data_IF_043257506199
#
_entry.id   IF_043257506199
#
_cell.length_a   1.000
_cell.length_b   1.000
_cell.length_c   1.000
_cell.angle_alpha   90.00
_cell.angle_beta   90.00
_cell.angle_gamma   90.00
#
_symmetry.space_group_name_H-M   'P 1'
#
loop_
_entity.id
_entity.type
_entity.pdbx_description
1 polymer ?
#
# COMPACT_ATOMS: atom_id res chain seq x y z
N UNK A 1 26.02 -4.58 0.52
CA UNK A 1 24.53 -4.47 -0.65
C UNK A 1 24.59 -5.98 -0.43
N UNK A 2 23.87 -6.61 -0.34
CA UNK A 2 23.19 -7.75 -0.37
C UNK A 2 23.90 -8.28 -2.09
N UNK A 3 24.74 -9.86 -2.10
CA UNK A 3 25.23 -10.07 -3.50
C UNK A 3 24.40 -11.02 -3.58
N UNK A 4 22.96 -11.20 -3.31
CA UNK A 4 21.83 -12.05 -4.12
C UNK A 4 21.22 -11.57 -4.94
N UNK A 5 21.29 -12.19 -5.96
CA UNK A 5 20.83 -11.63 -7.56
C UNK A 5 19.59 -11.03 -7.63
N UNK A 6 18.37 -11.61 -7.07
CA UNK A 6 16.96 -11.03 -6.77
C UNK A 6 16.89 -9.44 -6.33
N UNK A 7 18.33 -9.29 -5.53
CA UNK A 7 18.09 -7.38 -5.48
C UNK A 7 18.87 -6.24 -6.56
N UNK A 8 19.87 -7.26 -7.75
CA UNK A 8 20.69 -6.26 -8.66
C UNK A 8 20.11 -5.49 -9.14
N UNK A 9 18.76 -5.55 -9.49
CA UNK A 9 17.89 -4.44 -10.28
C UNK A 9 17.26 -2.96 -9.73
N UNK A 10 17.36 -3.09 -8.04
CA UNK A 10 16.81 -2.25 -7.63
C UNK A 10 17.36 -1.04 -7.43
N UNK A 11 17.25 -0.20 -8.19
CA UNK A 11 17.89 1.58 -7.60
C UNK A 11 17.49 2.04 -6.71
N UNK A 12 16.46 1.50 -5.83
CA UNK A 12 16.15 2.51 -4.05
C UNK A 12 16.82 1.52 -3.09
N UNK A 13 16.57 0.00 -3.30
CA UNK A 13 17.40 0.02 -1.99
C UNK A 13 18.39 -0.69 -2.00
N UNK A 14 19.12 0.16 -0.38
CA UNK A 14 19.95 0.11 0.03
C UNK A 14 21.06 1.42 -0.24
N UNK A 15 20.39 2.46 -0.80
CA UNK A 15 20.99 3.34 -1.67
C UNK A 15 20.29 4.91 -0.68
N UNK A 16 21.18 6.00 -0.88
CA UNK A 16 20.52 7.47 -0.34
C UNK A 16 19.58 7.89 -1.62
N UNK A 17 18.15 7.55 -0.86
CA UNK A 17 17.47 8.33 -2.40
C UNK A 17 16.26 9.55 -1.69
N UNK A 18 15.94 10.35 -2.36
CA UNK A 18 15.07 11.96 -2.14
C UNK A 18 13.44 10.72 -2.12
N UNK A 19 13.16 11.73 -1.21
CA UNK A 19 11.61 11.52 -0.86
C UNK A 19 11.17 12.33 -2.58
N UNK A 20 10.48 11.77 -3.20
CA UNK A 20 8.98 11.97 -4.24
C UNK A 20 8.35 12.72 -3.39
N UNK A 21 8.23 14.05 -4.67
CA UNK A 21 7.15 15.13 -4.10
C UNK A 21 5.91 15.02 -4.15
N UNK A 22 5.02 13.98 -5.50
CA UNK A 22 4.34 13.46 -5.46
C UNK A 22 4.29 11.78 -5.75
N UNK A 23 2.94 11.38 -5.68
CA UNK A 23 2.64 10.11 -5.67
C UNK A 23 3.12 9.81 -7.45
N UNK A 24 2.87 10.42 -8.51
CA UNK A 24 3.11 10.26 -9.71
C UNK A 24 4.91 10.69 -10.25
N UNK A 25 5.32 10.88 -9.19
CA UNK A 25 7.10 10.79 -9.06
C UNK A 25 7.48 9.54 -8.56
N UNK A 26 6.58 9.32 -8.04
CA UNK A 26 7.50 8.44 -6.89
C UNK A 26 7.32 6.78 -7.95
N UNK A 27 8.17 6.17 -7.60
CA UNK A 27 8.82 5.02 -8.46
C UNK A 27 8.80 3.55 -7.30
N UNK A 28 7.80 2.50 -8.16
CA UNK A 28 7.84 1.52 -7.50
C UNK A 28 8.56 0.15 -7.88
N UNK A 29 8.95 -0.42 -6.97
CA UNK A 29 10.49 -1.31 -7.45
C UNK A 29 9.87 -2.57 -6.86
N UNK A 30 10.51 -3.73 -8.17
CA UNK A 30 9.59 -5.95 -7.26
C UNK A 30 11.01 -6.35 -7.42
N UNK A 31 10.61 -7.82 -7.25
CA UNK A 31 11.75 -8.65 -7.17
C UNK A 31 11.43 -9.92 -8.01
N UNK A 32 11.74 -10.69 -8.14
CA UNK A 32 11.60 -11.71 -8.72
C UNK A 32 10.49 -12.90 -7.34
N UNK A 33 9.35 -13.24 -7.24
CA UNK A 33 9.39 -14.10 -6.37
C UNK A 33 9.90 -15.25 -6.25
N UNK A 34 10.62 -15.40 -5.39
CA UNK A 34 11.10 -17.12 -5.11
C UNK A 34 10.09 -18.29 -4.84
N UNK A 35 9.06 -18.12 -4.86
CA UNK A 35 7.75 -18.82 -4.85
C UNK A 35 6.86 -18.99 -5.93
N UNK A 36 7.29 -18.56 -6.56
CA UNK A 36 6.10 -17.75 -7.70
C UNK A 36 5.35 -18.90 -8.31
N UNK A 37 4.99 -20.18 -7.98
CA UNK A 37 4.04 -21.39 -8.11
C UNK A 37 3.22 -21.52 -6.59
N UNK A 38 3.83 -21.02 -5.66
CA UNK A 38 2.78 -21.15 -4.67
C UNK A 38 1.94 -20.58 -4.64
N UNK A 39 0.59 -20.44 -3.72
CA UNK A 39 -0.71 -19.74 -3.44
C UNK A 39 -0.10 -19.45 -1.83
N UNK A 40 -0.04 -17.77 -1.98
CA UNK A 40 -0.13 -16.80 -0.47
C UNK A 40 -0.12 -15.68 -0.41
N UNK A 41 -0.04 -15.39 0.92
CA UNK A 41 -0.51 -13.89 0.96
C UNK A 41 0.35 -13.15 1.65
N UNK A 42 1.39 -12.01 0.65
CA UNK A 42 1.63 -11.29 1.82
C UNK A 42 1.28 -10.01 2.10
N UNK A 43 1.24 -9.50 3.44
CA UNK A 43 1.00 -8.08 3.97
C UNK A 43 1.42 -7.16 4.37
N UNK A 44 0.95 -5.77 3.44
CA UNK A 44 2.00 -4.79 3.83
C UNK A 44 1.06 -3.81 4.60
N UNK A 45 1.72 -3.23 6.06
CA UNK A 45 0.88 -2.57 7.13
C UNK A 45 1.47 -1.24 7.10
N UNK A 46 0.70 0.09 7.01
CA UNK A 46 1.51 1.51 6.68
C UNK A 46 0.65 1.73 7.60
N UNK A 47 0.68 2.15 9.06
CA UNK A 47 0.23 2.80 10.16
C UNK A 47 0.54 4.27 10.07
N UNK A 48 0.99 4.86 9.67
CA UNK A 48 1.99 5.89 9.37
C UNK A 48 1.41 7.18 8.30
N UNK A 49 0.35 6.48 7.37
CA UNK A 49 0.24 6.98 6.06
C UNK A 49 -0.46 8.36 6.29
N UNK A 50 -0.47 9.19 5.38
CA UNK A 50 -0.98 10.42 5.48
C UNK A 50 -1.01 11.23 4.14
N UNK A 51 -2.21 11.98 3.82
CA UNK A 51 -1.95 12.89 2.87
C UNK A 51 -3.08 14.41 3.36
N UNK A 52 -3.15 15.06 2.51
CA UNK A 52 -3.95 16.79 2.83
C UNK A 52 -5.56 16.40 2.34
N UNK A 53 -6.28 17.20 2.68
CA UNK A 53 -7.93 17.01 2.58
C UNK A 53 -7.31 18.21 1.33
N UNK A 54 -7.74 17.82 0.12
CA UNK A 54 -7.66 18.92 -0.91
C UNK A 54 -8.66 20.47 -0.99
N UNK A 55 -9.37 19.81 -0.31
CA UNK A 55 -10.64 20.97 0.09
C UNK A 55 -9.73 22.22 0.80
N UNK A 56 -9.85 21.50 2.43
CA UNK A 56 -8.96 22.40 3.88
C UNK A 56 -7.60 22.46 3.57
N UNK A 57 -6.70 21.30 2.66
CA UNK A 57 -5.55 21.39 3.29
C UNK A 57 -4.59 20.70 4.65
N UNK A 58 -5.70 20.60 5.45
CA UNK A 58 -5.50 19.79 6.27
C UNK A 58 -4.76 18.55 6.36
N UNK A 59 -4.25 17.96 7.36
CA UNK A 59 -3.56 16.53 7.31
C UNK A 59 -4.30 15.60 7.30
N UNK A 60 -4.85 14.66 6.21
CA UNK A 60 -5.97 13.35 6.86
C UNK A 60 -4.75 12.39 7.18
N UNK A 61 -4.84 11.35 8.14
CA UNK A 61 -4.11 9.99 8.69
C UNK A 61 -5.00 8.91 8.30
N UNK A 62 -4.37 7.74 8.06
CA UNK A 62 -4.63 6.39 8.00
C UNK A 62 -4.20 5.22 8.05
N UNK A 63 -4.54 4.34 8.48
CA UNK A 63 -3.53 3.39 8.65
C UNK A 63 -4.10 2.34 7.22
N UNK A 64 -2.93 1.69 6.85
CA UNK A 64 -3.53 1.37 5.37
C UNK A 64 -2.99 -0.08 5.51
N UNK A 65 -4.18 -1.28 4.98
CA UNK A 65 -3.51 -2.67 5.14
C UNK A 65 -3.60 -3.02 3.75
N UNK A 66 -2.67 -3.78 3.07
CA UNK A 66 -2.47 -4.11 1.91
C UNK A 66 -1.77 -5.73 1.56
N UNK A 67 -3.06 -6.30 1.62
CA UNK A 67 -2.96 -7.54 1.49
C UNK A 67 -2.79 -8.13 0.08
N UNK A 68 -1.86 -9.11 -0.49
CA UNK A 68 -1.83 -9.13 -2.35
C UNK A 68 -1.31 -10.92 -2.44
N UNK A 69 -1.83 -11.64 -3.11
CA UNK A 69 -1.28 -13.13 -3.44
C UNK A 69 -0.52 -12.52 -4.65
N UNK A 70 0.55 -12.62 -4.63
CA UNK A 70 2.14 -12.20 -5.61
C UNK A 70 1.63 -13.11 -6.70
N UNK A 71 2.40 -12.97 -8.22
CA UNK A 71 2.22 -13.84 -9.63
C UNK A 71 4.05 -14.04 -9.19
N UNK A 72 4.05 -13.61 -10.32
CA UNK A 72 5.93 -13.77 -10.38
C UNK A 72 6.92 -12.81 -10.05
N UNK A 73 5.78 -11.81 -9.49
CA UNK A 73 6.87 -10.61 -8.70
C UNK A 73 5.96 -10.05 -7.40
N UNK A 74 7.29 -9.39 -6.28
CA UNK A 74 7.21 -9.09 -5.01
C UNK A 74 7.56 -7.85 -5.12
N UNK A 75 6.44 -7.00 -4.21
CA UNK A 75 6.76 -5.47 -4.14
C UNK A 75 7.82 -5.47 -2.84
N UNK A 76 8.52 -4.40 -3.61
CA UNK A 76 9.89 -3.95 -3.08
C UNK A 76 9.79 -2.71 -1.95
N UNK A 77 9.88 -3.10 -0.87
CA UNK A 77 9.17 -2.31 0.63
C UNK A 77 9.76 -1.35 0.63
N UNK A 78 11.15 -0.97 0.03
CA UNK A 78 11.46 1.00 0.24
C UNK A 78 10.84 1.65 -0.46
N UNK A 79 10.92 1.06 -1.86
CA UNK A 79 10.04 1.64 -3.18
C UNK A 79 8.67 1.84 -2.67
N UNK A 80 7.91 0.53 -2.13
CA UNK A 80 6.47 1.19 -1.34
C UNK A 80 6.40 2.27 -0.37
N UNK A 81 6.85 2.09 0.85
CA UNK A 81 7.55 3.46 1.73
C UNK A 81 8.06 4.34 1.13
N UNK A 82 8.63 4.80 0.14
CA UNK A 82 8.51 6.18 -0.77
C UNK A 82 7.61 6.65 -1.59
N UNK A 83 7.09 5.35 -2.17
CA UNK A 83 5.34 6.02 -2.60
C UNK A 83 4.28 6.56 -1.94
N UNK A 84 4.24 5.58 -0.76
CA UNK A 84 3.09 6.04 0.39
C UNK A 84 3.65 7.37 0.54
N UNK A 85 5.25 7.62 1.18
CA UNK A 85 4.99 8.95 2.20
C UNK A 85 5.45 9.93 0.64
N UNK A 86 5.08 9.59 -0.14
CA UNK A 86 4.51 10.83 -1.40
C UNK A 86 3.46 11.92 -1.24
N UNK A 87 2.86 10.80 -0.79
CA UNK A 87 1.23 11.59 -0.67
C UNK A 87 1.13 11.95 0.68
N UNK A 88 1.82 12.99 1.33
CA UNK A 88 2.32 13.49 2.73
C UNK A 88 1.62 14.93 2.38
N UNK A 89 2.34 15.82 1.19
CA UNK A 89 1.63 16.50 0.62
C UNK A 89 1.24 17.16 -0.49
N UNK A 90 -0.14 15.92 -1.01
CA UNK A 90 -0.52 15.83 -2.28
C UNK A 90 -1.77 15.79 -1.80
N UNK A 91 -2.61 16.74 -2.35
CA UNK A 91 -4.40 16.98 -1.98
C UNK A 91 -5.13 15.23 -2.41
N UNK A 92 -5.76 14.32 -1.82
CA UNK A 92 -6.55 13.86 -2.21
C UNK A 92 -7.76 13.39 -1.25
N UNK A 93 -9.15 12.67 -2.08
CA UNK A 93 -10.21 11.99 -1.21
C UNK A 93 -9.87 10.90 -0.85
N UNK A 94 -10.13 10.36 0.31
CA UNK A 94 -10.05 9.18 0.82
C UNK A 94 -10.32 8.00 0.13
N UNK A 95 -10.96 7.89 -0.31
CA UNK A 95 -11.52 7.24 -1.69
C UNK A 95 -11.10 6.73 -2.69
N UNK A 96 -10.49 8.08 -3.32
CA UNK A 96 -9.74 7.86 -4.29
C UNK A 96 -8.45 7.95 -4.14
N UNK A 97 -7.76 8.13 -2.95
CA UNK A 97 -6.44 7.95 -2.35
C UNK A 97 -6.52 6.66 -2.18
N UNK A 98 -7.00 5.55 -1.38
CA UNK A 98 -6.99 4.68 -1.15
C UNK A 98 -7.08 3.37 -2.23
N UNK A 99 -8.34 3.34 -3.67
CA UNK A 99 -8.43 2.66 -4.32
C UNK A 99 -7.12 2.93 -5.50
N UNK A 100 -6.87 4.40 -5.15
CA UNK A 100 -5.49 4.22 -6.88
C UNK A 100 -4.46 3.46 -6.26
N UNK A 101 -3.90 3.81 -4.85
CA UNK A 101 -3.00 3.31 -4.54
C UNK A 101 -3.09 1.56 -4.37
N UNK A 102 -4.45 0.54 -4.08
CA UNK A 102 -4.46 -0.60 -4.14
C UNK A 102 -4.61 -1.13 -5.95
N UNK A 103 -4.85 0.06 -6.98
CA UNK A 103 -4.91 -0.48 -8.29
C UNK A 103 -3.55 -0.28 -8.75
N UNK A 104 -2.59 0.83 -8.43
CA UNK A 104 -1.45 1.15 -8.66
C UNK A 104 -0.87 -0.09 -8.44
N UNK A 105 -0.66 -0.45 -6.96
CA UNK A 105 0.17 -1.16 -6.51
C UNK A 105 -0.68 -2.78 -7.25
N UNK A 106 -1.60 -3.23 -7.20
CA UNK A 106 -2.11 -4.64 -8.15
C UNK A 106 -1.52 -4.39 -9.56
N UNK A 107 -1.51 -3.21 -10.39
CA UNK A 107 -1.65 -3.70 -12.16
C UNK A 107 0.15 -3.44 -11.69
N UNK A 108 0.97 -2.97 -11.00
CA UNK A 108 2.31 -2.76 -11.01
C UNK A 108 2.78 -4.14 -11.09
N UNK A 109 2.37 -5.07 -9.17
CA UNK A 109 2.99 -6.61 -9.01
C UNK A 109 2.58 -7.61 -9.99
N UNK A 110 1.73 -7.01 -10.69
CA UNK A 110 0.98 -8.65 -12.00
C UNK A 110 0.37 -9.51 -10.71
N UNK A 111 -0.26 -8.81 -9.47
CA UNK A 111 -0.58 -9.69 -8.27
C UNK A 111 -1.93 -10.87 -8.96
N UNK A 112 -2.23 -11.79 -8.66
CA UNK A 112 -3.10 -12.88 -9.12
C UNK A 112 -4.66 -12.12 -8.56
N UNK A 113 -4.31 -12.00 -6.63
CA UNK A 113 -5.16 -10.39 -6.21
C UNK A 113 -4.22 -9.66 -5.59
N UNK A 114 -5.19 -8.72 -5.16
CA UNK A 114 -4.97 -7.62 -3.83
C UNK A 114 -6.34 -6.78 -3.41
N UNK A 115 -6.36 -6.61 -2.07
CA UNK A 115 -6.90 -5.93 -0.96
C UNK A 115 -6.32 -4.88 -0.60
N UNK A 116 -6.80 -3.87 -0.37
CA UNK A 116 -6.54 -2.54 0.38
C UNK A 116 -7.80 -2.52 1.14
N UNK A 117 -7.29 -2.17 2.44
CA UNK A 117 -8.11 -1.53 3.68
C UNK A 117 -7.27 -0.50 4.10
N UNK A 118 -8.02 0.90 4.01
CA UNK A 118 -7.74 2.22 4.04
C UNK A 118 -8.54 2.89 5.54
N UNK A 119 -7.99 2.50 6.93
CA UNK A 119 -8.78 3.23 8.33
C UNK A 119 -8.52 4.18 8.32
N UNK A 120 -9.98 5.25 8.19
CA UNK A 120 -9.26 7.04 8.37
C UNK A 120 -9.44 7.38 9.33
N UNK A 121 -8.49 8.34 10.50
CA UNK A 121 -8.66 9.00 11.84
C UNK A 121 -9.91 9.79 10.75
N UNK A 122 -10.86 9.80 12.41
CA UNK A 122 -12.10 10.76 11.53
C UNK A 122 -11.83 11.76 11.86
N UNK A 123 -12.83 13.12 11.53
CA UNK A 123 -12.99 14.27 10.79
C UNK A 123 -14.52 14.27 11.64
N UNK A 124 -14.65 15.76 12.28
CA UNK A 124 -15.82 16.26 13.13
C UNK A 124 -16.64 14.68 13.98
N UNK A 125 -15.65 13.50 14.25
CA UNK A 125 -15.97 12.55 15.12
C UNK A 125 -16.49 11.13 13.99
N UNK A 126 -16.14 11.34 12.85
CA UNK A 126 -16.62 10.35 11.68
C UNK A 126 -15.19 9.82 10.56
N UNK A 127 -14.76 8.18 11.06
CA UNK A 127 -13.64 7.62 10.31
C UNK A 127 -14.65 7.33 8.88
N UNK A 128 -13.79 7.64 8.32
CA UNK A 128 -13.96 6.99 6.62
C UNK A 128 -13.27 5.80 6.44
N UNK A 129 -13.91 4.32 6.44
CA UNK A 129 -13.08 3.40 6.14
C UNK A 129 -13.36 3.12 4.87
N UNK A 130 -12.25 2.62 3.99
CA UNK A 130 -12.42 2.54 2.44
C UNK A 130 -11.83 1.19 2.39
N UNK A 131 -12.71 0.21 2.04
CA UNK A 131 -11.96 -1.01 1.52
C UNK A 131 -12.22 -1.27 -0.41
N UNK A 132 -11.12 -2.12 -0.87
CA UNK A 132 -11.19 -2.23 -2.19
C UNK A 132 -10.57 -3.65 -2.08
N UNK A 133 -10.81 -4.72 -3.39
CA UNK A 133 -10.35 -6.00 -3.77
C UNK A 133 -10.64 -6.30 -5.33
N UNK A 134 -9.41 -6.80 -5.69
CA UNK A 134 -9.13 -6.33 -7.29
C UNK A 134 -10.48 -7.50 -7.57
N UNK A 135 -10.64 -8.72 -7.58
CA UNK A 135 -11.55 -9.37 -7.20
C UNK A 135 -12.05 -10.64 -6.48
N UNK A 136 -12.70 -11.42 -6.59
CA UNK A 136 -12.70 -12.78 -6.36
C UNK A 136 -11.54 -12.99 -5.57
N UNK A 137 -11.30 -13.74 -4.22
CA UNK A 137 -10.12 -14.37 -3.00
C UNK A 137 -9.92 -15.70 -4.02
N UNK A 138 -8.42 -15.43 -5.28
CA UNK A 138 -8.19 -17.08 -5.27
C UNK A 138 -8.78 -18.66 -3.97
N UNK A 139 -9.36 -19.04 -4.95
CA UNK A 139 -9.52 -20.17 -4.07
C UNK A 139 -8.02 -20.91 -3.93
N UNK A 140 -8.19 -21.46 -2.30
CA UNK A 140 -7.71 -21.97 -1.45
C UNK A 140 -6.34 -20.83 -0.92
N UNK A 141 -6.14 -19.49 -0.74
CA UNK A 141 -5.65 -18.37 -0.39
C UNK A 141 -6.34 -18.30 1.00
N UNK A 142 -5.92 -18.36 2.02
CA UNK A 142 -5.81 -17.84 3.51
C UNK A 142 -5.93 -16.30 3.47
N UNK A 143 -7.10 -15.71 3.82
CA UNK A 143 -6.35 -14.17 3.84
C UNK A 143 -7.15 -14.06 5.26
N UNK A 144 -6.31 -13.54 6.13
CA UNK A 144 -6.46 -12.94 7.62
C UNK A 144 -7.44 -11.93 7.48
N UNK A 145 -8.31 -11.14 8.65
CA UNK A 145 -8.71 -9.97 9.16
C UNK A 145 -7.93 -9.32 8.88
N UNK A 146 -7.72 -7.89 8.38
CA UNK A 146 -7.10 -7.11 8.84
C UNK A 146 -6.64 -6.77 10.04
N UNK A 147 -7.07 -6.55 11.43
CA UNK A 147 -6.87 -6.83 12.69
C UNK A 147 -7.17 -5.33 13.26
N UNK A 148 -7.38 -4.25 12.04
CA UNK A 148 -7.20 -3.08 12.76
C UNK A 148 -8.85 -2.88 13.34
N UNK A 149 -8.71 -1.99 14.78
CA UNK A 149 -10.16 -1.54 15.12
C UNK A 149 -10.29 -0.81 14.44
N UNK A 150 -12.12 -0.88 14.31
CA UNK A 150 -13.01 0.33 13.78
C UNK A 150 -12.77 1.16 14.63
N UNK A 151 -13.02 2.43 14.34
CA UNK A 151 -12.74 4.03 15.41
C UNK A 151 -13.60 3.76 16.78
N UNK A 152 -13.21 3.70 17.65
CA UNK A 152 -14.74 3.55 19.05
C UNK A 152 -14.80 5.11 19.75
N UNK A 153 -14.35 5.88 19.48
CA UNK A 153 -14.14 7.24 19.99
C UNK A 153 -13.42 6.98 20.95
N UNK A 154 -14.26 7.86 21.71
CA UNK A 154 -13.96 8.02 23.50
C UNK A 154 -13.77 6.79 24.66
N UNK A 155 -14.30 5.80 24.15
CA UNK A 155 -15.03 4.00 24.96
C UNK A 155 -14.41 2.91 24.38
#
# INVERSE_FOLDING_TARGET
MSDNPIYQNLGQLGQQTAQPQSPEEAQLERVPNPHAGTLYLTRFVAPEFTSLCPVTGQPDFAHLVIDYAPGEWLGESKSLKLYLTSFRNHGAFHEDCTVSIGKRIFDFTEAKWLRISGYWYPRGGIPIDVFWQSGEVPAGLYVPDTGVASYRGRG
#
